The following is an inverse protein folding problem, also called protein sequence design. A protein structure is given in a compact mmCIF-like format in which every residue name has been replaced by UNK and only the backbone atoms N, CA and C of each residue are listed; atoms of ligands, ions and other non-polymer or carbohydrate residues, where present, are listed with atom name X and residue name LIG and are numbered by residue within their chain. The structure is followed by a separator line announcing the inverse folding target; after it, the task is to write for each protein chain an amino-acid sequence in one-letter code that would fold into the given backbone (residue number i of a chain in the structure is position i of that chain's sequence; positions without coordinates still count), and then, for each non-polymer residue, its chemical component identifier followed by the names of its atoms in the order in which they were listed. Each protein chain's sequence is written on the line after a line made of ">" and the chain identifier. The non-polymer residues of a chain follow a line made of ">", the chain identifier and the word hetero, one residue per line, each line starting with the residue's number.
data_IF_272268080126
#
_entry.id   IF_272268080126
#
_cell.length_a   1.000
_cell.length_b   1.000
_cell.length_c   1.000
_cell.angle_alpha   90.00
_cell.angle_beta   90.00
_cell.angle_gamma   90.00
#
_symmetry.space_group_name_H-M   'P 1'
#
loop_
_entity.id
_entity.type
_entity.pdbx_description
1 polymer ?
#
# COMPACT_ATOMS: atom_id res chain seq x y z
N UNK A 1 -8.35 -36.07 5.71
CA UNK A 1 -9.51 -35.17 5.67
C UNK A 1 -8.31 -34.15 6.86
N UNK A 2 -7.46 -34.25 7.45
CA UNK A 2 -6.70 -33.21 8.48
C UNK A 2 -6.13 -31.95 7.70
N UNK A 3 -5.08 -32.71 6.69
CA UNK A 3 -4.24 -31.97 5.32
C UNK A 3 -4.98 -31.20 4.71
N UNK A 4 -6.45 -31.34 4.28
CA UNK A 4 -7.23 -30.39 3.54
C UNK A 4 -7.71 -29.37 4.00
N UNK A 5 -8.44 -29.45 5.29
CA UNK A 5 -8.09 -28.48 6.50
C UNK A 5 -7.00 -27.30 6.86
N UNK A 6 -6.04 -28.19 6.80
CA UNK A 6 -4.49 -27.15 6.85
C UNK A 6 -4.50 -26.27 5.66
N UNK A 7 -4.50 -26.72 4.55
CA UNK A 7 -4.15 -26.04 3.22
C UNK A 7 -5.64 -25.02 3.04
N UNK A 8 -6.51 -25.22 3.52
CA UNK A 8 -7.50 -23.83 3.13
C UNK A 8 -7.00 -22.92 4.23
N UNK A 9 -6.86 -23.33 5.46
CA UNK A 9 -6.42 -22.19 6.70
C UNK A 9 -5.21 -21.47 5.75
N UNK A 10 -4.40 -22.46 5.29
CA UNK A 10 -3.01 -21.17 4.83
C UNK A 10 -3.66 -20.26 3.70
N UNK A 11 -4.21 -21.21 2.80
CA UNK A 11 -4.91 -20.27 1.54
C UNK A 11 -5.82 -18.79 2.27
N UNK A 12 -6.76 -19.08 3.23
CA UNK A 12 -7.22 -17.65 4.02
C UNK A 12 -6.74 -16.98 4.38
N UNK A 13 -5.52 -17.34 5.40
CA UNK A 13 -4.75 -16.13 5.60
C UNK A 13 -3.40 -15.56 4.69
N UNK A 14 -3.39 -16.43 3.98
CA UNK A 14 -2.19 -15.82 2.85
C UNK A 14 -3.40 -14.20 1.83
N UNK A 15 -4.54 -15.00 1.93
CA UNK A 15 -5.47 -13.63 1.61
C UNK A 15 -5.43 -12.46 2.45
N UNK A 16 -5.76 -12.91 3.70
CA UNK A 16 -6.18 -11.82 4.33
C UNK A 16 -4.64 -10.76 4.80
N UNK A 17 -3.64 -11.75 4.57
CA UNK A 17 -2.32 -11.27 4.78
C UNK A 17 -2.44 -10.08 3.51
N UNK A 18 -3.21 -10.42 2.23
CA UNK A 18 -2.72 -9.70 0.85
C UNK A 18 -3.39 -8.08 1.35
N UNK A 19 -4.80 -8.62 1.82
CA UNK A 19 -5.81 -7.43 1.82
C UNK A 19 -5.50 -6.43 2.88
N UNK A 20 -4.46 -6.77 4.36
CA UNK A 20 -4.08 -6.22 5.10
C UNK A 20 -3.22 -5.66 4.82
N UNK A 21 -2.43 -5.91 3.94
CA UNK A 21 -1.13 -5.29 3.15
C UNK A 21 -1.37 -4.27 2.52
N UNK A 22 -2.71 -4.33 1.07
CA UNK A 22 -3.47 -3.59 0.55
C UNK A 22 -4.17 -2.11 1.27
N UNK A 23 -5.26 -2.09 2.05
CA UNK A 23 -5.84 -1.64 3.42
C UNK A 23 -4.63 -0.68 3.34
N UNK A 24 -3.09 -1.33 4.23
CA UNK A 24 -2.21 -0.52 5.20
C UNK A 24 -1.68 0.82 3.68
N UNK A 25 -1.23 0.04 2.53
CA UNK A 25 -1.19 0.96 1.56
C UNK A 25 -1.72 1.74 0.96
N UNK A 26 -3.52 1.74 0.85
CA UNK A 26 -4.13 2.59 0.69
C UNK A 26 -4.14 3.71 1.68
N UNK A 27 -4.46 3.44 3.28
CA UNK A 27 -4.08 3.94 4.26
C UNK A 27 -3.03 5.08 4.24
N UNK A 28 -2.09 4.91 4.06
CA UNK A 28 -1.12 5.58 4.61
C UNK A 28 -0.76 6.58 3.28
N UNK A 29 -1.37 5.94 2.06
CA UNK A 29 -1.11 6.91 1.30
C UNK A 29 -2.27 8.04 1.63
N UNK A 30 -3.40 7.99 1.63
CA UNK A 30 -4.43 8.55 2.20
C UNK A 30 -4.41 9.97 3.32
N UNK A 31 -3.60 8.98 4.27
CA UNK A 31 -2.85 10.09 5.30
C UNK A 31 -1.98 10.87 4.82
N UNK A 32 -0.96 10.35 4.19
CA UNK A 32 -0.07 11.80 3.51
C UNK A 32 -0.78 12.28 2.52
N UNK A 33 -1.28 12.04 1.43
CA UNK A 33 -2.38 12.96 0.63
C UNK A 33 -3.31 14.03 1.33
N UNK A 34 -3.50 13.85 2.97
CA UNK A 34 -4.75 14.64 3.59
C UNK A 34 -3.31 15.40 4.20
N UNK A 35 -2.63 15.26 4.72
CA UNK A 35 -1.48 16.21 5.62
C UNK A 35 -0.49 16.90 4.35
N UNK A 36 -0.50 16.32 3.21
CA UNK A 36 0.34 17.29 2.23
C UNK A 36 -1.29 17.86 1.16
N UNK A 37 -1.46 19.42 1.77
CA UNK A 37 -2.04 20.55 0.97
C UNK A 37 -1.57 20.86 -0.09
N UNK A 38 -1.06 19.87 -1.05
CA UNK A 38 -1.87 19.78 -2.67
C UNK A 38 -1.94 18.89 -3.02
N UNK A 39 -3.12 19.39 -4.03
CA UNK A 39 -3.75 18.26 -5.08
C UNK A 39 -2.71 17.42 -5.77
N UNK A 40 -2.22 16.82 -5.36
CA UNK A 40 -1.17 15.92 -5.94
C UNK A 40 -1.92 15.08 -6.87
N UNK A 41 -3.04 14.58 -7.73
CA UNK A 41 -3.78 14.60 -8.67
C UNK A 41 -3.65 15.94 -9.38
N UNK A 42 -4.13 16.64 -9.18
CA UNK A 42 -4.51 18.07 -9.98
C UNK A 42 -2.63 18.58 -10.32
N UNK A 43 -1.63 18.08 -9.88
CA UNK A 43 -0.36 18.99 -10.07
C UNK A 43 0.42 17.98 -10.70
N UNK A 44 -0.24 16.69 -10.72
CA UNK A 44 0.26 15.50 -11.67
C UNK A 44 -0.77 15.49 -13.12
N UNK A 45 -1.69 15.52 -13.01
CA UNK A 45 -2.72 15.03 -14.40
C UNK A 45 -3.06 16.49 -14.69
N UNK A 46 -3.29 17.66 -14.40
CA UNK A 46 -3.31 19.45 -15.27
C UNK A 46 -2.08 20.18 -15.38
N UNK A 47 -1.50 19.70 -14.40
CA UNK A 47 -0.10 20.81 -14.68
C UNK A 47 0.73 19.94 -14.99
N UNK A 48 0.87 18.06 -15.07
CA UNK A 48 2.30 17.68 -15.44
C UNK A 48 3.50 17.77 -14.74
N UNK A 49 3.22 17.64 -13.20
CA UNK A 49 4.50 18.05 -12.82
C UNK A 49 4.99 16.64 -12.19
N UNK A 50 5.75 16.43 -12.91
CA UNK A 50 6.95 15.12 -12.76
C UNK A 50 7.19 15.19 -11.31
N UNK A 51 7.80 16.02 -10.63
CA UNK A 51 8.29 16.37 -9.63
C UNK A 51 7.81 15.87 -8.36
N UNK A 52 5.90 16.21 -8.11
CA UNK A 52 5.22 15.34 -7.43
C UNK A 52 4.93 14.02 -7.69
N UNK A 53 4.98 13.81 -9.25
CA UNK A 53 4.67 12.21 -9.08
C UNK A 53 5.88 11.23 -9.17
N UNK A 54 6.95 11.78 -9.01
CA UNK A 54 8.30 11.05 -8.62
C UNK A 54 8.03 10.93 -6.78
N UNK A 55 7.72 11.39 -6.11
CA UNK A 55 7.41 12.21 -4.96
C UNK A 55 6.70 11.09 -4.33
N UNK A 56 5.33 10.95 -4.75
CA UNK A 56 4.48 10.47 -4.26
C UNK A 56 5.04 9.17 -4.81
N UNK A 57 4.88 8.66 -5.56
CA UNK A 57 5.27 7.56 -6.40
C UNK A 57 6.71 6.72 -5.15
N UNK A 58 7.44 7.43 -5.19
CA UNK A 58 8.40 6.79 -3.88
C UNK A 58 8.34 7.26 -2.48
N UNK A 59 7.10 8.25 -2.04
CA UNK A 59 6.60 7.53 -0.78
C UNK A 59 5.59 6.31 -0.84
N UNK A 60 4.87 6.02 -1.48
CA UNK A 60 4.61 4.75 -1.79
C UNK A 60 5.25 3.69 -1.70
N UNK A 61 6.57 3.83 -2.43
CA UNK A 61 7.24 2.46 -2.63
C UNK A 61 7.94 2.44 -1.54
N UNK A 62 8.38 3.33 -0.35
CA UNK A 62 8.82 3.31 0.58
C UNK A 62 7.84 2.79 1.51
N UNK A 63 6.34 2.96 1.62
CA UNK A 63 5.63 2.59 2.29
C UNK A 63 5.27 0.90 1.88
N UNK A 64 5.37 0.90 0.88
CA UNK A 64 5.78 -0.87 0.51
C UNK A 64 6.39 -1.85 0.88
N UNK A 65 7.57 -1.28 1.11
CA UNK A 65 8.99 -1.33 2.26
C UNK A 65 8.89 -1.91 3.42
N UNK A 66 7.98 -0.69 4.09
CA UNK A 66 8.25 -1.08 5.80
C UNK A 66 6.81 -1.85 6.09
N UNK A 67 5.79 -1.89 5.30
CA UNK A 67 4.69 -3.03 5.51
C UNK A 67 5.08 -4.06 5.30
N UNK A 68 6.08 -4.55 3.86
CA UNK A 68 6.46 -6.15 4.04
C UNK A 68 7.31 -6.50 4.89
N UNK A 69 8.56 -5.53 5.20
CA UNK A 69 9.62 -5.44 6.58
C UNK A 69 8.71 -5.98 7.98
N UNK A 70 7.11 -5.04 8.19
CA UNK A 70 6.53 -5.55 9.38
C UNK A 70 5.61 -6.76 8.87
N UNK A 71 5.67 -7.19 7.80
CA UNK A 71 5.28 -8.65 7.57
C UNK A 71 6.02 -9.98 7.68
N UNK A 72 6.82 -9.37 7.59
CA UNK A 72 8.01 -10.60 7.41
C UNK A 72 8.89 -10.69 8.46
N UNK A 73 9.10 -9.50 9.15
CA UNK A 73 9.89 -9.46 10.70
C UNK A 73 8.96 -10.50 11.82
#
# INVERSE_FOLDING_TARGET
>A
MLEATSQTSILLLTILYAILGLALLILGYWIVDRFTPTDAQKKIFEEGNVAVAILMGSFVLGLALVIAAAMTG
#
